data_IF_086108666798
#
_entry.id   IF_086108666798
#
_cell.length_a   1.000
_cell.length_b   1.000
_cell.length_c   1.000
_cell.angle_alpha   90.00
_cell.angle_beta   90.00
_cell.angle_gamma   90.00
#
_symmetry.space_group_name_H-M   'P 1'
#
loop_
_entity.id
_entity.type
_entity.pdbx_description
1 polymer ?
#
# COMPACT_ATOMS: atom_id res chain seq x y z
N UNK A 1 3.00 -65.41 -43.90
CA UNK A 1 2.56 -64.01 -43.22
C UNK A 1 2.91 -63.27 -42.65
N UNK A 2 2.95 -61.49 -43.21
CA UNK A 2 3.41 -60.34 -42.77
C UNK A 2 2.41 -59.72 -43.50
N UNK A 3 1.44 -58.83 -42.48
CA UNK A 3 0.61 -57.47 -43.12
C UNK A 3 1.31 -56.48 -42.55
N UNK A 4 2.17 -55.30 -42.85
CA UNK A 4 2.97 -54.39 -42.63
C UNK A 4 1.46 -53.73 -42.00
N UNK A 5 1.34 -53.10 -40.90
CA UNK A 5 0.54 -52.03 -40.44
C UNK A 5 1.37 -50.81 -40.39
N UNK A 6 0.91 -50.00 -41.77
CA UNK A 6 1.73 -48.86 -41.68
C UNK A 6 1.12 -47.68 -40.66
N UNK A 7 2.19 -46.88 -40.75
CA UNK A 7 1.39 -45.53 -39.53
C UNK A 7 0.81 -44.65 -40.00
N UNK A 8 -0.44 -43.75 -39.42
CA UNK A 8 -0.84 -42.76 -39.70
C UNK A 8 -0.41 -41.58 -40.15
N UNK A 9 -0.76 -41.33 -41.76
CA UNK A 9 -0.61 -39.89 -42.12
C UNK A 9 -0.60 -39.32 -41.44
N UNK A 10 0.63 -37.87 -40.81
CA UNK A 10 0.74 -36.48 -40.80
C UNK A 10 0.42 -36.00 -41.30
N UNK A 11 -0.96 -35.94 -41.75
CA UNK A 11 -1.27 -34.90 -43.11
C UNK A 11 -2.24 -33.74 -42.43
N UNK A 12 -1.93 -32.60 -42.05
CA UNK A 12 -3.34 -31.95 -41.73
C UNK A 12 -4.06 -31.72 -43.06
N UNK A 13 -5.33 -31.31 -43.11
CA UNK A 13 -6.37 -31.21 -44.18
C UNK A 13 -5.71 -29.73 -44.19
N UNK A 14 -5.77 -29.75 -45.60
CA UNK A 14 -5.70 -27.99 -46.79
C UNK A 14 -6.69 -27.40 -45.86
N UNK A 15 -7.23 -26.90 -44.68
CA UNK A 15 -8.46 -26.42 -45.19
C UNK A 15 -8.57 -24.49 -46.03
N UNK A 16 -8.94 -24.99 -47.30
CA UNK A 16 -9.12 -24.08 -48.64
C UNK A 16 -10.35 -22.81 -47.55
N UNK A 17 -9.24 -21.67 -46.74
CA UNK A 17 -10.49 -20.54 -46.71
C UNK A 17 -9.48 -19.53 -47.36
N UNK A 18 -10.05 -18.28 -47.39
CA UNK A 18 -9.98 -17.06 -48.31
C UNK A 18 -8.66 -16.80 -47.44
N UNK A 19 -7.53 -16.46 -48.29
CA UNK A 19 -6.23 -16.11 -48.69
C UNK A 19 -6.08 -14.96 -47.08
N UNK A 20 -5.53 -15.73 -45.64
CA UNK A 20 -5.56 -14.42 -45.24
C UNK A 20 -4.21 -13.92 -45.23
N UNK A 21 -3.89 -12.75 -46.08
CA UNK A 21 -2.42 -12.02 -45.81
C UNK A 21 -2.06 -11.71 -44.64
N UNK A 22 -0.57 -12.24 -44.30
CA UNK A 22 -0.25 -11.78 -42.92
C UNK A 22 -0.33 -10.18 -42.31
N UNK A 23 -1.32 -10.24 -41.67
CA UNK A 23 -1.61 -9.11 -40.98
C UNK A 23 -0.22 -9.00 -39.85
N UNK A 24 0.72 -7.53 -39.90
CA UNK A 24 2.20 -7.38 -39.01
C UNK A 24 1.47 -7.75 -37.85
N UNK A 25 2.26 -8.35 -37.05
CA UNK A 25 2.08 -8.93 -35.81
C UNK A 25 2.30 -7.88 -34.91
N UNK A 26 1.24 -6.86 -34.41
CA UNK A 26 1.31 -6.02 -32.88
C UNK A 26 1.87 -6.74 -31.99
N UNK A 27 2.88 -6.30 -31.49
CA UNK A 27 3.25 -6.57 -30.23
C UNK A 27 1.83 -6.43 -28.98
N UNK A 28 0.98 -7.66 -28.75
CA UNK A 28 0.19 -7.26 -27.87
C UNK A 28 1.01 -6.96 -26.53
N UNK A 29 0.74 -5.87 -25.83
CA UNK A 29 1.33 -5.15 -24.55
C UNK A 29 0.86 -6.58 -23.56
N UNK A 30 1.53 -7.11 -23.05
CA UNK A 30 0.88 -7.95 -21.35
C UNK A 30 0.02 -7.33 -20.79
N UNK A 31 -0.96 -7.86 -20.41
CA UNK A 31 -2.05 -6.84 -19.68
C UNK A 31 -1.47 -6.61 -17.92
N UNK A 32 -1.47 -5.48 -17.94
CA UNK A 32 -1.09 -5.05 -16.39
C UNK A 32 -1.20 -5.74 -14.69
N UNK A 33 -0.56 -6.39 -14.52
CA UNK A 33 -0.71 -7.04 -13.28
C UNK A 33 -1.88 -5.96 -12.70
N UNK A 34 -3.00 -6.30 -12.65
CA UNK A 34 -4.21 -5.70 -11.87
C UNK A 34 -3.90 -5.79 -10.00
N UNK A 35 -3.13 -4.74 -9.63
CA UNK A 35 -2.93 -4.30 -8.12
C UNK A 35 -4.31 -4.66 -7.82
N UNK A 36 -4.15 -5.35 -6.81
CA UNK A 36 -5.34 -6.08 -6.19
C UNK A 36 -6.22 -5.21 -4.74
N UNK A 37 -7.14 -5.21 -5.38
CA UNK A 37 -8.00 -4.05 -4.39
C UNK A 37 -7.47 -4.03 -3.11
N UNK A 38 -7.13 -3.17 -1.87
CA UNK A 38 -6.85 -3.56 -0.58
C UNK A 38 -7.67 -4.50 0.10
N UNK A 39 -8.97 -4.48 -0.62
CA UNK A 39 -9.92 -6.02 0.20
C UNK A 39 -9.20 -7.23 -0.24
N UNK A 40 -9.02 -7.39 -1.52
CA UNK A 40 -8.45 -8.67 -2.24
C UNK A 40 -7.18 -8.72 -0.95
N UNK A 41 -6.35 -7.77 -1.06
CA UNK A 41 -5.06 -7.82 -0.38
C UNK A 41 -5.53 -7.98 1.63
N UNK A 42 -6.30 -7.75 2.09
CA UNK A 42 -6.67 -8.14 3.05
C UNK A 42 -7.44 -9.08 3.40
N UNK A 43 -7.91 -10.12 2.69
CA UNK A 43 -8.76 -11.27 2.87
C UNK A 43 -7.60 -12.31 2.61
N UNK A 44 -6.65 -11.93 1.36
CA UNK A 44 -5.33 -13.10 1.26
C UNK A 44 -4.21 -12.49 2.57
N UNK A 45 -4.13 -11.62 3.52
CA UNK A 45 -3.63 -11.74 4.12
C UNK A 45 -4.28 -11.30 5.79
N UNK A 46 -5.20 -11.76 6.44
CA UNK A 46 -5.75 -10.89 7.62
C UNK A 46 -4.69 -10.29 8.42
N UNK A 47 -3.57 -11.22 8.92
CA UNK A 47 -2.65 -10.88 9.78
C UNK A 47 -2.25 -9.11 9.60
N UNK A 48 -1.79 -8.70 8.03
CA UNK A 48 -0.85 -7.62 7.85
C UNK A 48 -2.25 -6.80 8.06
N UNK A 49 -3.25 -6.92 8.26
CA UNK A 49 -4.18 -6.16 8.31
C UNK A 49 -3.98 -5.48 9.60
N UNK A 50 -4.18 -6.69 10.42
CA UNK A 50 -4.38 -6.07 11.89
C UNK A 50 -3.15 -5.53 12.74
N UNK A 51 -1.48 -5.85 12.12
CA UNK A 51 -0.88 -5.29 12.23
C UNK A 51 -0.37 -3.88 12.01
N UNK A 52 -1.13 -3.30 10.69
CA UNK A 52 -1.14 -2.11 10.33
C UNK A 52 -1.97 -1.32 10.96
N UNK A 53 -3.59 -2.14 11.42
CA UNK A 53 -4.10 -0.98 12.28
C UNK A 53 -3.47 -0.58 13.75
N UNK A 54 -2.50 -1.37 14.34
CA UNK A 54 -2.12 -1.22 15.14
C UNK A 54 -0.88 -0.75 15.19
N UNK A 55 -0.35 -0.73 14.27
CA UNK A 55 0.80 0.31 14.00
C UNK A 55 0.48 2.11 13.86
N UNK A 56 -0.57 2.01 13.33
CA UNK A 56 -1.56 3.12 13.32
C UNK A 56 -2.09 3.63 14.43
N UNK A 57 -3.08 2.89 14.79
CA UNK A 57 -2.96 3.16 16.63
C UNK A 57 -1.71 3.40 17.75
N UNK A 58 -0.79 3.10 17.51
CA UNK A 58 0.78 2.93 18.16
C UNK A 58 1.28 4.65 17.68
N UNK A 59 0.98 4.82 16.83
CA UNK A 59 1.20 5.97 16.21
C UNK A 59 0.35 7.13 16.54
N UNK A 60 -0.19 7.11 16.84
CA UNK A 60 -1.59 8.15 17.03
C UNK A 60 -1.49 8.40 18.44
N UNK A 61 -1.38 6.93 19.32
CA UNK A 61 -1.33 6.99 21.00
C UNK A 61 0.07 7.75 20.73
N UNK A 62 1.11 7.48 20.34
CA UNK A 62 2.67 8.50 20.51
C UNK A 62 2.72 10.03 20.42
N UNK A 63 2.02 9.92 19.25
CA UNK A 63 1.84 11.24 19.02
C UNK A 63 0.92 12.64 20.13
N UNK A 64 -0.41 11.92 20.53
CA UNK A 64 -1.01 12.14 21.75
C UNK A 64 -0.51 12.21 22.65
N UNK A 65 0.41 11.46 23.71
CA UNK A 65 1.21 10.93 24.17
C UNK A 65 2.11 12.33 24.50
N UNK A 66 2.89 12.63 22.98
CA UNK A 66 4.04 13.58 22.71
C UNK A 66 3.44 14.68 23.22
N UNK A 67 2.25 15.26 22.32
CA UNK A 67 1.61 16.22 23.03
C UNK A 67 1.10 17.01 24.05
N UNK A 68 0.59 15.85 25.11
CA UNK A 68 0.31 15.91 26.09
C UNK A 68 1.22 16.16 27.24
N UNK A 69 2.53 15.19 27.23
CA UNK A 69 3.91 16.11 27.54
C UNK A 69 4.26 17.26 27.28
N UNK A 70 4.16 17.65 26.01
CA UNK A 70 4.30 19.46 25.34
C UNK A 70 3.50 20.45 26.29
N UNK A 71 2.35 20.07 26.38
CA UNK A 71 1.52 21.16 26.87
C UNK A 71 1.54 20.94 28.51
N UNK A 72 1.77 20.20 29.24
CA UNK A 72 2.10 20.53 30.47
C UNK A 72 3.20 20.98 30.66
N UNK A 73 4.58 20.69 30.03
CA UNK A 73 5.71 21.37 30.16
C UNK A 73 5.53 23.15 29.85
N UNK A 74 4.88 23.29 28.66
CA UNK A 74 4.42 24.65 28.39
C UNK A 74 3.69 25.47 29.41
N UNK A 75 2.59 24.19 29.94
CA UNK A 75 2.00 25.33 31.06
C UNK A 75 2.96 25.54 32.30
N UNK A 76 3.76 24.53 32.92
CA UNK A 76 4.15 24.85 34.00
C UNK A 76 5.47 25.95 33.66
N UNK A 77 5.87 26.00 32.46
CA UNK A 77 7.01 27.86 31.66
C UNK A 77 5.84 28.82 31.98
N UNK A 78 4.67 28.34 31.34
CA UNK A 78 3.87 29.64 31.39
C UNK A 78 3.94 30.08 33.17
N UNK A 79 3.07 29.35 33.71
CA UNK A 79 3.07 29.90 35.30
C UNK A 79 4.65 30.06 35.43
N UNK A 80 5.60 29.83 35.65
CA UNK A 80 6.90 30.22 36.15
C UNK A 80 7.15 31.65 35.70
N UNK A 81 6.88 31.85 34.33
CA UNK A 81 6.90 33.20 33.37
C UNK A 81 5.83 34.32 34.18
N UNK A 82 4.82 33.84 34.21
CA UNK A 82 3.62 34.57 35.11
C UNK A 82 4.08 34.98 36.27
N UNK A 83 4.68 34.12 37.01
CA UNK A 83 5.23 34.62 38.52
C UNK A 83 6.36 35.88 38.32
N UNK A 84 7.47 35.59 37.39
CA UNK A 84 8.22 36.01 37.06
C UNK A 84 7.94 37.11 36.53
N UNK A 85 7.21 37.63 35.93
CA UNK A 85 6.20 38.88 35.57
C UNK A 85 5.69 39.21 36.26
N UNK A 86 5.07 38.77 37.40
CA UNK A 86 4.52 39.25 38.51
C UNK A 86 5.54 40.54 39.88
N UNK A 87 6.70 38.99 39.99
CA UNK A 87 7.60 39.67 40.59
C UNK A 87 8.13 41.18 40.30
N UNK A 88 8.35 40.94 38.88
CA UNK A 88 9.63 41.89 38.59
C UNK A 88 8.00 43.16 38.66
N UNK A 89 6.94 43.16 38.14
CA UNK A 89 6.08 44.57 38.36
C UNK A 89 6.07 44.95 39.72
N UNK A 90 6.06 44.14 40.79
CA UNK A 90 6.26 44.66 42.12
C UNK A 90 7.58 45.31 42.67
N UNK A 91 8.24 44.65 41.65
CA UNK A 91 9.51 45.27 42.08
C UNK A 91 9.99 46.55 41.47
N UNK A 92 9.35 46.89 40.12
CA UNK A 92 9.40 48.01 39.40
C UNK A 92 7.96 49.53 39.91
N UNK A 93 7.29 48.46 41.09
CA UNK A 93 6.12 49.41 41.62
C UNK A 93 6.52 50.15 43.07
N UNK A 94 7.68 49.84 43.22
CA UNK A 94 8.58 49.79 44.40
C UNK A 94 9.52 51.34 44.59
#
# INVERSE_FOLDING_TARGET
MFKPQYPAADTPPSTTGPLAVPEPIRPTTPPAPARPGLVDQVRANPAAAVVGTVAVGAVVTSTLLAVAITGIALSISGVVLLLLVRLLRQDLHR
#
